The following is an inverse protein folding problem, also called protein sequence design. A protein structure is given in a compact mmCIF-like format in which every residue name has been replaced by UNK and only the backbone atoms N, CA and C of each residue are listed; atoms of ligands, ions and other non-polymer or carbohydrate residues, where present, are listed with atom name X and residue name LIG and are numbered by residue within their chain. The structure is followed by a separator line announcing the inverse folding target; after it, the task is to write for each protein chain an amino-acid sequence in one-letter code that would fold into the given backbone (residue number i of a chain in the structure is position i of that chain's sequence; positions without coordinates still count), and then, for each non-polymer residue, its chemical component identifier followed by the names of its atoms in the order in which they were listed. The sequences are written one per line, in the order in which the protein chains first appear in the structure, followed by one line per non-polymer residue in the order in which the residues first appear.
data_IF_319826906165
#
_entry.id   IF_319826906165
#
_cell.length_a   1.000
_cell.length_b   1.000
_cell.length_c   1.000
_cell.angle_alpha   90.00
_cell.angle_beta   90.00
_cell.angle_gamma   90.00
#
_symmetry.space_group_name_H-M   'P 1'
#
loop_
_entity.id
_entity.type
_entity.pdbx_description
1 polymer ?
#
# COMPACT_ATOMS: atom_id res chain seq x y z
N UNK A 1 7.70 12.98 -17.56
CA UNK A 1 6.56 12.14 -16.83
C UNK A 1 6.89 11.53 -15.90
N UNK A 2 8.11 10.92 -15.64
CA UNK A 2 8.58 10.72 -14.56
C UNK A 2 8.34 12.15 -13.08
N UNK A 3 9.17 12.61 -13.41
CA UNK A 3 9.35 13.69 -12.86
C UNK A 3 7.56 14.63 -12.12
N UNK A 4 6.73 14.34 -12.96
CA UNK A 4 5.18 15.33 -12.98
C UNK A 4 4.46 13.87 -11.98
N UNK A 5 5.42 12.68 -12.22
CA UNK A 5 3.98 11.81 -11.25
C UNK A 5 4.72 11.99 -9.79
N UNK A 6 6.15 11.86 -9.90
CA UNK A 6 6.76 12.68 -8.65
C UNK A 6 5.81 13.78 -8.04
N UNK A 7 5.90 14.82 -8.67
CA UNK A 7 5.61 15.91 -8.13
C UNK A 7 3.96 15.97 -7.90
N UNK A 8 3.27 15.43 -9.03
CA UNK A 8 1.67 15.59 -8.60
C UNK A 8 1.26 14.12 -6.97
N UNK A 9 2.40 13.60 -6.62
CA UNK A 9 2.26 12.85 -5.90
C UNK A 9 2.62 13.01 -4.82
N UNK A 10 3.86 13.95 -4.27
CA UNK A 10 4.21 14.86 -3.47
C UNK A 10 3.19 15.89 -3.35
N UNK A 11 2.98 16.55 -4.14
CA UNK A 11 1.68 17.71 -3.72
C UNK A 11 0.17 16.83 -3.07
N UNK A 12 -0.03 16.25 -3.82
CA UNK A 12 -1.28 15.46 -3.33
C UNK A 12 -0.96 15.37 -1.66
N UNK A 13 0.15 15.10 -1.53
CA UNK A 13 -0.09 14.38 -0.02
C UNK A 13 0.39 15.20 0.81
N UNK A 14 1.47 16.03 0.34
CA UNK A 14 1.91 17.39 1.84
C UNK A 14 1.23 18.79 1.43
N UNK A 15 0.58 19.01 0.38
CA UNK A 15 -0.45 19.90 0.23
C UNK A 15 -1.71 19.70 0.79
N UNK A 16 -1.88 18.52 1.48
CA UNK A 16 -3.33 18.11 2.14
C UNK A 16 -3.38 17.54 3.18
N UNK A 17 -2.08 17.35 4.13
CA UNK A 17 -1.70 16.59 5.21
C UNK A 17 -3.03 16.78 6.41
N UNK A 18 -3.74 17.55 6.19
CA UNK A 18 -5.41 17.78 6.85
C UNK A 18 -6.20 16.52 6.42
N UNK A 19 -6.72 16.27 5.28
CA UNK A 19 -6.90 15.09 4.17
C UNK A 19 -6.55 13.89 4.85
N UNK A 20 -4.90 13.90 4.79
CA UNK A 20 -4.18 12.53 5.08
C UNK A 20 -4.83 11.71 6.59
N UNK A 21 -4.79 12.88 7.44
CA UNK A 21 -5.28 12.67 8.86
C UNK A 21 -6.49 12.09 9.09
N UNK A 22 -7.59 12.88 8.19
CA UNK A 22 -8.74 12.52 8.19
C UNK A 22 -9.24 11.06 7.71
N UNK A 23 -8.39 10.94 6.76
CA UNK A 23 -8.66 9.63 5.77
C UNK A 23 -7.91 8.48 7.02
N UNK A 24 -6.90 8.58 7.13
CA UNK A 24 -5.82 7.28 7.71
C UNK A 24 -5.91 7.68 9.27
N UNK A 25 -6.31 8.65 10.49
CA UNK A 25 -6.10 8.70 11.46
C UNK A 25 -7.40 7.93 12.37
N UNK A 26 -8.37 7.60 11.82
CA UNK A 26 -9.48 7.08 12.82
C UNK A 26 -8.82 5.71 12.69
N UNK A 27 -8.52 4.86 11.28
CA UNK A 27 -8.38 3.34 11.31
C UNK A 27 -6.97 3.38 12.25
N UNK A 28 -5.98 4.33 12.05
CA UNK A 28 -4.99 3.87 12.94
C UNK A 28 -5.05 3.89 14.34
N UNK A 29 -5.81 5.02 15.27
CA UNK A 29 -6.34 4.71 16.10
C UNK A 29 -7.08 3.69 16.62
N UNK A 30 -8.15 3.09 16.05
CA UNK A 30 -8.15 1.83 15.88
C UNK A 30 -7.44 0.71 16.34
N UNK A 31 -6.56 0.89 15.14
CA UNK A 31 -5.47 -0.07 14.69
C UNK A 31 -4.65 -0.42 16.23
N UNK A 32 -4.31 0.59 16.99
CA UNK A 32 -3.59 1.38 17.81
C UNK A 32 -4.31 0.45 19.12
N UNK A 33 -5.38 1.19 19.58
CA UNK A 33 -5.93 0.07 20.48
C UNK A 33 -6.25 -1.41 19.98
N UNK A 34 -6.93 -1.58 19.38
CA UNK A 34 -6.71 -3.50 18.72
C UNK A 34 -5.50 -3.67 19.32
N UNK A 35 -4.38 -3.28 18.53
CA UNK A 35 -2.89 -4.15 19.03
C UNK A 35 -2.93 -3.70 20.60
N UNK A 36 -2.96 -2.74 21.47
CA UNK A 36 -3.09 -2.71 22.97
C UNK A 36 -3.60 -3.66 23.69
N UNK A 37 -5.20 -4.11 23.27
CA UNK A 37 -6.18 -4.78 23.65
C UNK A 37 -5.74 -6.39 23.51
N UNK A 38 -4.89 -6.52 22.73
CA UNK A 38 -4.69 -7.96 22.29
C UNK A 38 -3.16 -7.97 23.36
N UNK A 39 -2.72 -7.09 23.32
CA UNK A 39 -1.24 -7.44 24.48
C UNK A 39 -2.19 -7.64 25.77
N UNK A 40 -3.07 -6.92 25.87
CA UNK A 40 -3.80 -6.68 27.47
C UNK A 40 -4.33 -7.89 27.21
N UNK A 41 -4.69 -8.75 26.72
CA UNK A 41 -5.32 -9.84 26.64
C UNK A 41 -4.44 -11.16 26.67
N UNK A 42 -3.50 -10.79 25.51
CA UNK A 42 -2.59 -12.05 25.76
C UNK A 42 -1.57 -11.82 27.30
N UNK A 43 -1.20 -11.13 28.22
CA UNK A 43 -0.75 -10.61 29.49
C UNK A 43 0.56 -10.57 28.85
N UNK A 44 0.99 -9.88 27.80
CA UNK A 44 2.26 -9.35 27.27
C UNK A 44 3.30 -10.73 26.59
N UNK A 45 2.36 -12.23 26.90
CA UNK A 45 3.14 -13.35 26.60
C UNK A 45 3.82 -13.42 25.62
N UNK A 46 4.93 -14.16 25.43
CA UNK A 46 5.62 -14.27 23.73
C UNK A 46 4.64 -15.20 23.00
N UNK A 47 4.20 -14.75 21.80
CA UNK A 47 3.85 -15.59 20.96
C UNK A 47 3.90 -17.47 20.86
N UNK A 48 5.08 -17.84 21.72
CA UNK A 48 5.12 -19.03 21.80
C UNK A 48 4.24 -19.90 22.89
N UNK A 49 3.86 -19.52 23.73
CA UNK A 49 3.08 -19.59 24.99
C UNK A 49 1.35 -19.60 24.63
N UNK A 50 0.87 -18.92 23.19
CA UNK A 50 -0.36 -19.00 22.80
C UNK A 50 -0.86 -20.34 22.67
N UNK A 51 -1.92 -20.04 22.57
CA UNK A 51 -3.43 -21.48 22.03
C UNK A 51 -3.06 -20.97 20.33
N UNK A 52 -2.67 -22.19 19.91
CA UNK A 52 -2.36 -22.08 18.55
C UNK A 52 -3.85 -21.64 17.77
N UNK A 53 -5.26 -21.98 17.92
CA UNK A 53 -6.59 -21.62 17.31
C UNK A 53 -6.47 -20.25 18.06
N UNK A 54 -6.17 -19.52 19.32
CA UNK A 54 -6.47 -18.82 19.65
C UNK A 54 -5.76 -17.34 18.63
N UNK A 55 -4.79 -17.78 18.08
CA UNK A 55 -3.54 -17.49 17.04
C UNK A 55 -3.95 -17.29 15.93
N UNK A 56 -5.08 -18.45 15.14
CA UNK A 56 -5.30 -17.98 13.84
C UNK A 56 -6.23 -17.47 13.91
N UNK A 57 -7.50 -17.31 15.19
CA UNK A 57 -8.53 -16.67 15.10
C UNK A 57 -8.20 -15.30 15.06
N UNK A 58 -7.06 -14.70 15.93
CA UNK A 58 -6.01 -13.45 16.31
C UNK A 58 -5.88 -12.75 14.75
N UNK A 59 -5.59 -13.93 13.85
CA UNK A 59 -4.93 -13.45 12.59
C UNK A 59 -5.48 -12.89 11.58
N UNK A 60 -6.84 -14.17 11.55
CA UNK A 60 -7.90 -13.32 10.86
C UNK A 60 -8.34 -12.06 11.11
N UNK A 61 -8.81 -11.97 12.64
CA UNK A 61 -9.41 -10.51 12.97
C UNK A 61 -8.56 -9.84 12.69
N UNK A 62 -6.73 -9.55 12.27
CA UNK A 62 -6.42 -8.55 11.88
C UNK A 62 -6.01 -8.53 10.64
N UNK A 63 -6.04 -9.40 9.70
CA UNK A 63 -6.54 -9.76 7.94
C UNK A 63 -8.01 -9.15 7.82
N UNK A 64 -9.09 -9.00 8.24
CA UNK A 64 -9.81 -8.76 8.14
C UNK A 64 -10.30 -7.21 8.53
N UNK A 65 -9.70 -6.65 9.63
CA UNK A 65 -9.18 -5.18 10.16
C UNK A 65 -8.50 -4.11 9.07
N UNK A 66 -7.14 -5.22 8.64
CA UNK A 66 -6.33 -4.51 7.44
C UNK A 66 -6.72 -4.48 6.13
N UNK A 67 -7.68 -5.32 5.51
CA UNK A 67 -8.62 -5.12 4.57
C UNK A 67 -9.65 -4.32 4.71
N UNK A 68 -10.55 -4.13 5.59
CA UNK A 68 -11.19 -2.91 5.76
C UNK A 68 -10.56 -1.35 5.91
N UNK A 69 -9.51 -1.49 6.58
CA UNK A 69 -8.96 -0.17 6.47
C UNK A 69 -8.14 0.23 5.56
N UNK A 70 -6.98 -0.44 4.77
CA UNK A 70 -6.87 -0.17 3.34
C UNK A 70 -8.07 0.27 2.38
N UNK A 71 -8.77 -0.71 1.94
CA UNK A 71 -9.96 -0.14 1.38
C UNK A 71 -10.32 1.03 1.59
N UNK A 72 -10.96 1.34 2.97
CA UNK A 72 -11.62 2.58 3.39
C UNK A 72 -10.64 4.18 3.08
N UNK A 73 -9.55 3.85 3.61
CA UNK A 73 -8.58 4.70 3.00
C UNK A 73 -8.13 4.83 1.71
N UNK A 74 -8.00 3.97 0.70
CA UNK A 74 -7.90 3.66 -0.71
C UNK A 74 -8.30 4.68 -1.68
N UNK A 75 -10.42 3.84 -0.88
CA UNK A 75 -11.00 4.32 -1.94
C UNK A 75 -11.10 6.06 -1.52
N UNK A 76 -11.11 6.34 0.06
CA UNK A 76 -11.12 7.90 0.14
C UNK A 76 -10.38 8.86 -0.57
N UNK A 77 -8.92 8.20 -0.25
CA UNK A 77 -7.56 9.15 -0.85
C UNK A 77 -7.87 9.32 -2.52
N UNK A 78 -8.37 7.70 -3.26
CA UNK A 78 -8.70 7.56 -4.67
C UNK A 78 -9.57 8.93 -5.34
N UNK A 79 -11.01 8.47 -4.58
CA UNK A 79 -12.01 9.57 -4.47
C UNK A 79 -11.81 11.08 -4.28
N UNK A 80 -10.94 11.45 -3.11
CA UNK A 80 -10.19 12.71 -2.93
C UNK A 80 -9.23 13.04 -4.02
N UNK A 81 -8.13 12.28 -4.75
CA UNK A 81 -7.41 13.04 -5.53
C UNK A 81 -8.40 13.15 -6.93
N UNK A 82 -8.90 12.77 -7.32
CA UNK A 82 -9.70 12.06 -9.12
C UNK A 82 -11.37 13.04 -8.69
N UNK A 83 -12.06 13.02 -7.44
CA UNK A 83 -13.17 13.85 -7.67
C UNK A 83 -13.25 14.74 -6.98
N UNK A 84 -12.07 15.44 -6.37
CA UNK A 84 -12.14 16.46 -5.19
C UNK A 84 -12.71 16.38 -3.59
N UNK A 85 -13.88 14.77 -3.70
CA UNK A 85 -14.53 14.38 -2.26
C UNK A 85 -13.56 14.78 -1.26
N UNK A 86 -13.59 15.42 -0.38
CA UNK A 86 -13.00 15.74 1.03
C UNK A 86 -13.69 14.92 1.72
N UNK A 87 -13.33 13.83 2.65
CA UNK A 87 -13.44 13.28 3.92
C UNK A 87 -13.99 13.61 4.67
N UNK A 88 -14.84 13.58 5.71
CA UNK A 88 -15.35 13.73 6.53
C UNK A 88 -14.67 13.65 7.74
N UNK A 89 -14.65 14.39 9.32
CA UNK A 89 -13.35 14.15 10.57
C UNK A 89 -13.43 12.80 10.43
N UNK A 90 -13.95 11.64 11.10
CA UNK A 90 -13.95 10.58 11.10
C UNK A 90 -14.40 9.83 9.88
N UNK A 91 -13.37 9.03 9.43
CA UNK A 91 -13.65 8.38 8.36
C UNK A 91 -13.43 6.80 8.36
N UNK A 92 -14.39 5.96 8.64
CA UNK A 92 -14.71 4.55 9.26
C UNK A 92 -15.56 3.77 8.14
N UNK A 93 -15.24 3.92 6.96
CA UNK A 93 -16.35 3.70 6.33
C UNK A 93 -16.01 2.07 5.31
N UNK A 94 -16.98 1.31 5.04
CA UNK A 94 -16.81 0.08 4.72
C UNK A 94 -18.16 0.14 3.94
N UNK A 95 -18.34 0.10 2.50
CA UNK A 95 -20.08 -0.16 2.09
C UNK A 95 -19.55 -0.75 0.16
N UNK A 96 -20.12 -0.43 -0.07
CA UNK A 96 -20.17 -1.46 -1.85
C UNK A 96 -19.15 -1.27 -2.28
N UNK A 97 -18.73 0.32 -2.36
CA UNK A 97 -17.51 1.00 -3.11
C UNK A 97 -16.10 -0.38 -2.72
N UNK A 98 -15.93 0.29 -1.15
CA UNK A 98 -15.49 -0.68 -0.43
C UNK A 98 -14.76 -2.13 -0.57
N UNK A 99 -16.17 -2.88 -0.60
CA UNK A 99 -16.26 -4.38 -1.41
C UNK A 99 -15.59 -4.05 -2.62
N UNK A 100 -16.03 -3.78 -3.65
CA UNK A 100 -15.47 -4.18 -5.01
C UNK A 100 -14.37 -3.54 -4.65
N UNK A 101 -13.29 -2.82 -3.97
CA UNK A 101 -12.31 -2.61 -3.78
C UNK A 101 -11.56 -3.42 -3.41
N UNK A 102 -12.12 -4.19 -2.13
CA UNK A 102 -11.58 -5.49 -1.31
C UNK A 102 -11.14 -6.43 -2.54
N UNK A 103 -12.07 -6.85 -3.00
CA UNK A 103 -12.56 -7.85 -4.48
C UNK A 103 -11.30 -7.68 -5.80
N UNK A 104 -10.91 -6.67 -5.73
CA UNK A 104 -9.79 -6.16 -6.69
C UNK A 104 -8.38 -6.23 -6.11
N UNK A 105 -8.24 -6.31 -5.16
CA UNK A 105 -7.16 -5.70 -4.51
C UNK A 105 -6.86 -7.74 -3.60
N UNK A 106 -7.93 -8.42 -3.48
CA UNK A 106 -7.80 -10.06 -3.52
C UNK A 106 -7.45 -10.58 -5.10
N UNK A 107 -8.15 -10.05 -5.92
CA UNK A 107 -7.62 -10.33 -7.48
C UNK A 107 -5.87 -10.45 -7.70
N UNK A 108 -5.35 -8.92 -7.50
CA UNK A 108 -4.35 -8.46 -7.56
C UNK A 108 -3.26 -9.24 -6.65
N UNK A 109 -3.77 -9.76 -5.24
CA UNK A 109 -3.09 -10.49 -4.69
C UNK A 109 -2.86 -11.75 -4.98
N UNK A 110 -4.29 -12.44 -5.75
CA UNK A 110 -4.16 -14.01 -6.35
C UNK A 110 -3.01 -13.67 -7.18
N UNK A 111 -3.03 -13.03 -8.55
CA UNK A 111 -2.32 -12.82 -9.23
C UNK A 111 -0.57 -12.87 -8.80
N UNK A 112 -0.46 -12.30 -7.85
CA UNK A 112 1.06 -12.17 -7.28
C UNK A 112 1.46 -13.18 -6.25
N UNK A 113 0.68 -13.68 -5.97
CA UNK A 113 0.73 -14.93 -5.43
C UNK A 113 0.91 -16.32 -6.08
N UNK A 114 0.18 -16.24 -7.10
CA UNK A 114 0.71 -17.21 -8.68
C UNK A 114 2.44 -17.29 -9.26
N UNK A 115 2.40 -15.75 -9.27
CA UNK A 115 4.21 -15.01 -9.79
C UNK A 115 5.07 -15.89 -8.46
N UNK A 116 4.89 -15.73 -7.36
CA UNK A 116 5.43 -16.49 -5.93
C UNK A 116 5.71 -17.91 -6.00
N UNK A 117 4.33 -18.84 -6.07
CA UNK A 117 4.36 -20.38 -6.43
C UNK A 117 5.03 -20.66 -7.65
N UNK A 118 4.85 -19.83 -8.58
CA UNK A 118 5.95 -20.35 -9.75
C UNK A 118 7.40 -20.24 -9.45
N UNK A 119 7.74 -19.24 -9.35
CA UNK A 119 8.92 -19.29 -8.75
C UNK A 119 9.58 -20.64 -7.81
N UNK A 120 8.90 -20.76 -6.59
CA UNK A 120 8.85 -22.01 -5.90
C UNK A 120 8.49 -23.25 -6.38
N UNK A 121 7.47 -23.03 -7.51
CA UNK A 121 7.87 -24.22 -8.36
C UNK A 121 9.04 -24.58 -9.05
N UNK A 122 9.43 -23.82 -9.33
CA UNK A 122 10.82 -23.98 -10.10
C UNK A 122 12.31 -24.08 -9.39
N UNK A 123 11.89 -23.85 -7.99
CA UNK A 123 12.69 -24.08 -6.78
C UNK A 123 13.06 -25.50 -6.54
N UNK A 124 12.10 -26.09 -6.93
CA UNK A 124 11.79 -27.73 -6.31
C UNK A 124 12.32 -27.91 -7.67
N UNK A 125 11.59 -27.77 -8.53
CA UNK A 125 11.83 -28.30 -10.19
C UNK A 125 13.34 -28.26 -10.31
N UNK A 126 14.14 -27.53 -10.19
CA UNK A 126 15.58 -27.44 -10.48
C UNK A 126 16.98 -27.63 -9.28
N UNK A 127 16.08 -27.48 -8.38
CA UNK A 127 17.14 -27.39 -6.97
C UNK A 127 18.87 -26.97 -7.04
N UNK A 128 18.67 -25.79 -7.82
CA UNK A 128 19.91 -25.08 -7.99
C UNK A 128 19.63 -23.72 -6.83
N UNK A 129 20.30 -23.35 -6.56
CA UNK A 129 19.47 -21.84 -5.77
C UNK A 129 19.51 -21.00 -6.69
N UNK A 130 20.95 -20.87 -7.83
CA UNK A 130 21.30 -19.62 -8.20
C UNK A 130 21.15 -19.63 -9.73
N UNK A 131 20.35 -20.88 -10.29
CA UNK A 131 19.53 -20.50 -11.33
C UNK A 131 17.88 -19.98 -11.08
N UNK A 132 17.41 -20.03 -9.86
CA UNK A 132 16.37 -20.43 -9.50
C UNK A 132 16.46 -18.61 -8.81
N UNK A 133 17.13 -18.06 -8.21
CA UNK A 133 17.41 -16.53 -8.27
C UNK A 133 17.31 -15.91 -9.36
N UNK A 134 18.40 -15.97 -10.35
CA UNK A 134 18.10 -15.34 -11.72
C UNK A 134 17.26 -15.79 -12.27
N UNK A 135 16.47 -16.90 -12.52
CA UNK A 135 14.78 -16.90 -12.75
C UNK A 135 13.98 -16.05 -12.05
N UNK A 136 14.19 -15.41 -10.47
CA UNK A 136 13.18 -15.17 -9.93
C UNK A 136 13.38 -13.42 -9.98
N UNK A 137 14.88 -12.69 -10.27
CA UNK A 137 15.46 -11.47 -10.36
C UNK A 137 15.01 -11.26 -11.83
N UNK A 138 14.86 -12.01 -13.20
CA UNK A 138 14.37 -11.96 -14.41
C UNK A 138 12.67 -11.62 -14.16
N UNK A 139 11.93 -12.94 -13.32
CA UNK A 139 10.55 -12.50 -13.37
C UNK A 139 10.21 -11.17 -12.69
N UNK A 140 10.71 -11.07 -11.37
CA UNK A 140 10.20 -9.50 -10.62
C UNK A 140 10.61 -8.36 -11.89
N UNK A 141 11.62 -8.23 -12.68
CA UNK A 141 11.73 -7.60 -13.61
C UNK A 141 10.53 -7.22 -14.33
N UNK A 142 10.01 -8.20 -15.20
CA UNK A 142 8.69 -8.00 -15.42
C UNK A 142 7.24 -7.84 -14.77
N UNK A 143 7.21 -8.58 -13.68
CA UNK A 143 6.12 -8.68 -12.66
C UNK A 143 5.73 -7.38 -12.36
N UNK A 144 6.95 -6.88 -11.41
CA UNK A 144 6.73 -5.60 -11.23
C UNK A 144 5.85 -4.56 -11.47
N UNK A 145 6.47 -3.44 -12.76
CA UNK A 145 6.03 -3.32 -13.62
C UNK A 145 4.36 -3.14 -14.27
N UNK A 146 4.45 -4.47 -14.47
CA UNK A 146 2.73 -4.89 -15.18
C UNK A 146 1.90 -4.78 -13.73
N UNK A 147 2.57 -5.27 -12.47
CA UNK A 147 1.61 -5.41 -11.09
C UNK A 147 1.30 -4.05 -11.19
N UNK A 148 2.04 -3.15 -10.91
CA UNK A 148 1.99 -1.83 -11.43
C UNK A 148 0.63 -1.07 -12.07
N UNK A 149 0.98 -1.59 -13.39
CA UNK A 149 -0.36 -1.38 -14.03
C UNK A 149 -1.36 -1.82 -14.23
N UNK A 150 -1.59 -2.88 -13.54
CA UNK A 150 -3.11 -3.33 -13.14
C UNK A 150 -3.44 -3.25 -12.23
N UNK A 151 -2.41 -2.49 -11.15
CA UNK A 151 -3.01 -1.88 -10.40
C UNK A 151 -3.90 -0.94 -10.28
N UNK A 152 -3.93 0.00 -11.07
CA UNK A 152 -4.69 1.15 -11.93
C UNK A 152 -6.43 0.77 -11.75
N UNK A 153 -6.90 -0.26 -11.70
CA UNK A 153 -8.12 -0.65 -11.56
C UNK A 153 -8.66 -0.77 -10.01
N UNK A 154 -8.02 -0.48 -9.28
CA UNK A 154 -8.29 -0.46 -7.75
C UNK A 154 -8.38 1.72 -8.14
N UNK A 155 -8.10 2.65 -8.50
CA UNK A 155 -8.75 3.97 -8.97
C UNK A 155 -9.53 4.09 -9.71
N UNK A 156 -9.62 3.03 -10.55
CA UNK A 156 -11.30 3.19 -11.39
C UNK A 156 -11.93 2.66 -10.46
N UNK A 157 -12.39 1.20 -9.92
CA UNK A 157 -13.26 1.18 -9.25
C UNK A 157 -13.48 1.83 -7.96
N UNK A 158 -12.77 2.95 -7.41
CA UNK A 158 -12.93 4.02 -6.33
C UNK A 158 -13.51 5.20 -6.92
N UNK A 159 -13.88 5.51 -8.06
CA UNK A 159 -14.39 6.32 -8.63
C UNK A 159 -15.75 5.87 -9.30
N UNK A 160 -15.40 4.56 -9.02
CA UNK A 160 -17.21 4.20 -9.63
C UNK A 160 -17.16 4.02 -11.13
N UNK A 161 -15.74 3.89 -11.67
CA UNK A 161 -15.54 4.01 -13.22
C UNK A 161 -14.53 2.52 -13.59
N UNK A 162 -14.62 1.64 -12.88
CA UNK A 162 -14.45 0.51 -13.54
C UNK A 162 -14.10 -0.08 -14.74
N UNK A 163 -12.65 -0.33 -14.81
CA UNK A 163 -11.95 -1.11 -15.93
C UNK A 163 -11.92 -2.35 -15.60
N UNK A 164 -11.32 -3.21 -17.14
CA UNK A 164 -10.79 -4.51 -17.17
C UNK A 164 -9.66 -4.42 -16.69
N UNK A 165 -8.96 -5.52 -16.71
CA UNK A 165 -7.32 -5.65 -16.33
C UNK A 165 -6.54 -5.45 -17.80
N UNK A 166 -7.51 -6.02 -18.60
CA UNK A 166 -7.00 -5.79 -19.83
C UNK A 166 -6.58 -4.48 -20.62
N UNK A 167 -7.92 -3.67 -19.88
CA UNK A 167 -7.91 -1.85 -20.32
C UNK A 167 -6.61 -1.15 -19.16
N UNK A 168 -6.98 -1.32 -18.34
CA UNK A 168 -5.67 -1.16 -17.14
C UNK A 168 -4.53 -1.07 -17.81
N UNK A 169 -3.96 -2.74 -18.46
CA UNK A 169 -2.63 -2.47 -19.05
C UNK A 169 -3.00 -1.84 -20.27
N UNK A 170 -3.48 -1.81 -21.09
CA UNK A 170 -3.43 -0.98 -22.26
C UNK A 170 -3.38 0.50 -22.18
N UNK A 171 -4.20 1.58 -21.35
CA UNK A 171 -4.34 2.40 -21.29
C UNK A 171 -2.79 2.87 -20.02
N UNK A 172 -2.19 2.23 -19.55
CA UNK A 172 -0.79 2.33 -18.47
C UNK A 172 0.28 1.83 -19.45
N UNK A 173 0.57 2.08 -20.74
CA UNK A 173 1.91 1.50 -21.54
C UNK A 173 3.00 2.63 -20.83
N UNK A 174 4.06 2.00 -20.68
CA UNK A 174 5.37 3.22 -20.29
C UNK A 174 5.15 3.49 -18.93
N UNK A 175 3.81 3.17 -17.95
CA UNK A 175 3.93 3.86 -16.87
C UNK A 175 4.25 2.93 -15.75
N UNK A 176 4.61 1.55 -16.14
CA UNK A 176 4.91 0.62 -14.84
C UNK A 176 6.12 0.84 -14.29
N UNK A 177 7.34 0.91 -14.97
CA UNK A 177 8.67 1.31 -14.60
C UNK A 177 8.26 2.77 -13.79
N UNK A 178 8.02 3.78 -14.12
CA UNK A 178 7.96 5.25 -13.75
C UNK A 178 6.99 5.38 -12.27
N UNK A 179 5.87 4.44 -12.08
CA UNK A 179 5.56 4.00 -10.92
C UNK A 179 6.05 3.56 -9.77
N UNK A 180 6.58 2.72 -10.17
CA UNK A 180 7.60 1.94 -9.48
C UNK A 180 8.58 2.82 -9.36
N UNK A 181 9.92 3.40 -9.73
CA UNK A 181 10.63 4.18 -9.29
C UNK A 181 9.83 5.10 -8.70
N UNK A 182 9.33 6.13 -8.67
CA UNK A 182 8.41 7.06 -8.34
C UNK A 182 7.96 6.82 -6.61
N UNK A 183 7.58 5.41 -6.40
CA UNK A 183 7.40 5.10 -5.34
C UNK A 183 8.38 4.76 -4.63
N UNK A 184 9.70 3.96 -5.12
CA UNK A 184 10.88 4.02 -4.71
C UNK A 184 11.07 5.07 -3.79
N UNK A 185 11.37 6.06 -4.54
CA UNK A 185 11.98 7.24 -4.20
C UNK A 185 11.38 8.00 -3.29
N UNK A 186 9.88 7.96 -3.34
CA UNK A 186 8.86 8.82 -2.41
C UNK A 186 9.40 7.70 -0.96
N UNK A 187 8.90 6.64 -0.98
CA UNK A 187 8.86 5.75 0.05
C UNK A 187 10.39 5.54 0.95
N UNK A 188 11.80 5.75 0.26
CA UNK A 188 13.46 5.19 0.64
C UNK A 188 13.35 6.19 1.75
N UNK A 189 13.44 8.04 1.59
CA UNK A 189 13.63 8.50 2.85
C UNK A 189 12.95 8.34 4.13
N UNK A 190 11.39 7.74 4.17
CA UNK A 190 10.95 7.29 5.21
C UNK A 190 10.82 6.07 5.77
N UNK A 191 11.50 5.33 4.62
CA UNK A 191 12.06 4.17 4.99
C UNK A 191 13.45 4.40 5.75
N UNK A 192 14.31 4.50 5.10
CA UNK A 192 15.54 4.88 6.08
C UNK A 192 15.84 6.14 7.56
N UNK A 193 14.77 6.84 7.16
CA UNK A 193 14.32 7.46 8.66
C UNK A 193 13.27 6.64 9.54
N UNK A 194 13.11 5.78 9.47
CA UNK A 194 12.55 4.35 9.93
C UNK A 194 13.70 4.07 10.98
N UNK A 195 14.47 3.47 10.46
CA UNK A 195 15.67 2.16 10.27
C UNK A 195 16.45 2.97 10.97
N UNK A 196 16.70 4.29 10.95
CA UNK A 196 17.71 5.20 11.92
C UNK A 196 17.15 5.60 13.33
N UNK A 197 15.96 6.01 13.05
CA UNK A 197 15.49 6.51 14.46
C UNK A 197 14.97 4.91 15.22
N UNK A 198 15.01 3.74 14.73
CA UNK A 198 14.85 2.69 15.56
C UNK A 198 16.64 2.23 16.02
N UNK A 199 17.43 2.55 15.11
CA UNK A 199 18.68 2.52 15.76
C UNK A 199 19.57 3.17 17.08
N UNK A 200 18.46 4.38 16.26
CA UNK A 200 19.52 5.65 17.71
C UNK A 200 18.48 5.65 19.14
N UNK A 201 17.42 4.72 18.75
CA UNK A 201 16.13 5.06 20.09
C UNK A 201 16.98 3.35 20.57
N UNK A 202 17.22 1.94 20.39
CA UNK A 202 17.91 0.98 20.76
C UNK A 202 18.89 1.46 21.46
N UNK A 203 19.85 2.56 20.74
CA UNK A 203 21.22 3.05 21.88
C UNK A 203 20.89 4.04 22.86
N UNK A 204 19.47 4.58 22.74
CA UNK A 204 18.92 5.01 24.22
C UNK A 204 18.61 4.68 25.58
N UNK A 205 18.53 2.73 25.05
CA UNK A 205 17.36 1.70 26.18
C UNK A 205 17.85 2.08 27.23
N UNK A 206 18.99 2.09 27.69
CA UNK A 206 19.60 2.04 29.06
C UNK A 206 19.82 3.27 30.02
N UNK A 207 19.09 5.03 29.37
CA UNK A 207 18.73 6.28 29.53
C UNK A 207 17.11 6.42 29.60
N UNK A 208 16.30 5.54 29.22
CA UNK A 208 14.84 6.10 29.28
C UNK A 208 13.93 4.15 29.91
N UNK A 209 12.88 4.91 30.57
CA UNK A 209 12.51 3.60 30.27
C UNK A 209 11.49 2.95 29.88
N UNK A 210 11.57 1.67 29.89
CA UNK A 210 11.18 0.59 28.57
C UNK A 210 9.93 0.90 28.11
N UNK A 211 9.17 1.41 28.72
CA UNK A 211 7.57 1.41 28.19
C UNK A 211 7.38 2.73 27.43
N UNK A 212 8.15 3.88 27.90
CA UNK A 212 8.16 5.13 27.19
C UNK A 212 9.21 4.93 25.88
N UNK A 213 9.92 4.49 25.90
CA UNK A 213 10.80 3.71 24.78
C UNK A 213 9.87 3.27 23.80
N UNK A 214 9.40 1.91 23.96
CA UNK A 214 8.56 1.60 23.10
C UNK A 214 7.42 2.42 22.54
N UNK A 215 6.47 3.26 23.11
CA UNK A 215 5.47 4.04 23.21
C UNK A 215 5.79 4.77 22.14
N UNK A 216 7.16 5.80 22.15
CA UNK A 216 7.80 6.47 21.18
C UNK A 216 8.02 5.88 19.78
N UNK A 217 8.62 4.77 19.86
CA UNK A 217 8.93 3.94 18.48
C UNK A 217 7.61 3.75 18.01
N UNK A 218 6.26 3.05 18.54
CA UNK A 218 5.28 2.88 18.07
C UNK A 218 4.51 4.26 17.35
N UNK A 219 4.45 5.05 18.29
CA UNK A 219 4.20 6.31 17.52
C UNK A 219 4.56 6.78 16.16
N UNK A 220 6.27 6.69 16.18
CA UNK A 220 7.00 7.21 15.18
C UNK A 220 6.64 6.11 14.19
N UNK A 221 6.42 4.65 13.95
CA UNK A 221 6.24 3.58 13.36
C UNK A 221 4.98 3.90 12.47
N UNK A 222 3.44 4.32 13.49
CA UNK A 222 2.26 4.60 12.76
C UNK A 222 2.47 6.01 12.03
N UNK A 223 3.42 7.04 12.21
CA UNK A 223 3.12 8.27 11.26
C UNK A 223 3.95 7.97 10.24
N UNK A 224 4.95 7.09 9.97
CA UNK A 224 5.76 7.09 8.92
C UNK A 224 5.07 5.82 8.12
N UNK A 225 4.27 4.75 8.71
CA UNK A 225 3.48 4.10 8.26
C UNK A 225 2.16 4.59 6.78
N UNK A 226 1.50 5.42 7.78
CA UNK A 226 0.41 6.55 7.50
C UNK A 226 1.30 7.37 5.72
N UNK A 227 2.50 7.74 6.21
CA UNK A 227 2.73 8.39 5.31
C UNK A 227 3.59 7.60 3.83
N UNK A 228 4.02 6.79 4.72
CA UNK A 228 4.19 5.72 2.92
C UNK A 228 3.26 4.75 2.57
N UNK A 229 2.17 4.86 3.54
CA UNK A 229 0.45 4.01 2.82
C UNK A 229 0.23 5.54 1.29
N UNK A 230 0.23 6.62 2.00
CA UNK A 230 -0.92 7.46 1.43
C UNK A 230 0.05 7.83 0.17
N UNK A 231 1.72 7.87 0.18
CA UNK A 231 2.23 8.06 -0.80
C UNK A 231 1.92 7.03 -1.93
N UNK A 232 2.08 5.81 -1.64
CA UNK A 232 1.94 4.71 -2.45
C UNK A 232 0.25 4.79 -3.03
N UNK A 233 -0.50 4.83 -2.57
CA UNK A 233 -1.61 5.34 -3.05
C UNK A 233 -1.50 6.28 -3.89
N UNK A 234 -0.88 7.56 -4.06
CA UNK A 234 -0.93 8.86 -4.33
C UNK A 234 -0.09 8.60 -5.81
N UNK A 235 0.74 7.70 -5.74
CA UNK A 235 1.18 7.23 -7.39
C UNK A 235 0.67 6.89 -8.00
N UNK A 236 -0.24 5.70 -7.42
CA UNK A 236 -1.68 5.25 -7.97
C UNK A 236 -2.51 5.63 -8.75
N UNK A 237 -3.11 7.10 -7.85
CA UNK A 237 -3.52 7.94 -7.89
C UNK A 237 -3.24 8.99 -9.42
N UNK A 238 -2.03 9.81 -9.42
CA UNK A 238 -1.19 10.27 -10.61
C UNK A 238 -1.69 9.53 -11.41
N UNK A 239 -1.03 8.41 -11.39
CA UNK A 239 -0.39 7.06 -12.74
C UNK A 239 -1.85 7.11 -13.50
N UNK A 240 -2.97 7.00 -12.59
CA UNK A 240 -4.07 6.85 -13.16
C UNK A 240 -4.90 8.02 -13.83
N UNK A 241 -4.57 9.01 -13.09
CA UNK A 241 -4.95 10.44 -13.92
C UNK A 241 -4.37 10.34 -14.79
N UNK A 242 -3.04 10.42 -15.52
CA UNK A 242 -1.75 10.79 -16.03
C UNK A 242 -1.92 9.59 -17.68
N UNK A 243 -2.33 8.46 -17.58
CA UNK A 243 -3.31 7.32 -18.37
C UNK A 243 -4.27 7.35 -18.70
N UNK A 244 -5.39 8.22 -18.38
CA UNK A 244 -6.72 8.67 -18.70
C UNK A 244 -6.43 9.86 -19.43
N UNK A 245 -5.57 10.95 -19.19
CA UNK A 245 -5.26 12.12 -20.17
C UNK A 245 -4.68 12.11 -21.66
N UNK A 246 -3.70 10.61 -21.61
CA UNK A 246 -3.11 10.53 -22.18
C UNK A 246 -3.93 9.61 -23.16
N UNK A 247 -4.74 8.66 -22.86
CA UNK A 247 -5.94 8.16 -24.18
C UNK A 247 -6.88 9.03 -24.03
N UNK A 248 -7.55 9.99 -23.96
CA UNK A 248 -8.37 11.09 -24.15
C UNK A 248 -8.18 11.82 -24.55
N UNK A 249 -6.82 12.51 -24.85
CA UNK A 249 -6.22 12.89 -26.13
C UNK A 249 -6.62 12.33 -27.28
N UNK A 250 -6.80 13.57 -28.15
CA UNK A 250 -7.33 13.21 -29.77
C UNK A 250 -6.25 13.14 -30.06
N UNK A 251 -5.41 12.05 -31.20
CA UNK A 251 -4.82 11.37 -32.02
C UNK A 251 -4.63 12.51 -33.04
N UNK A 252 -3.24 12.92 -32.89
CA UNK A 252 -2.64 14.29 -33.81
C UNK A 252 -2.82 14.10 -35.02
N UNK A 253 -2.67 12.64 -35.86
CA UNK A 253 -2.92 12.00 -37.23
C UNK A 253 -3.99 12.11 -37.49
N UNK A 254 -5.51 12.33 -37.09
CA UNK A 254 -6.44 12.74 -37.35
C UNK A 254 -6.79 14.50 -38.11
N UNK A 255 -6.12 14.75 -37.72
CA UNK A 255 -6.04 16.41 -38.30
C UNK A 255 -4.96 16.70 -39.59
N UNK A 256 -4.25 16.01 -39.91
CA UNK A 256 -3.32 15.44 -41.21
C UNK A 256 -4.42 14.77 -42.21
#
# INVERSE_FOLDING_TARGET
MLKRLLGDSVSLVFGNLETVFKVCGSWFILQFALMMLIRLATGGADSQSADPGAMVLLSLVMLMFALASSASIGVAWHRFGLLGETPGLIHLRVGGVELKFILKSLLLALIFVCVWLLVGFVQVAIGVPVVTGVFAVLLLIFAIPTFLRLSLILPATAVEKPISLGEAYAISEGLGWRMFFASLILSLPFVLAGILFQYLLQGMAGSLPIILLQFKLMLLNVLLQIIVTVLGISVLTAGYRMAMEAHSSPDPSVFQ
#
